data_IF_828474547378
#
_entry.id   IF_828474547378
#
_cell.length_a   1.000
_cell.length_b   1.000
_cell.length_c   1.000
_cell.angle_alpha   90.00
_cell.angle_beta   90.00
_cell.angle_gamma   90.00
#
_symmetry.space_group_name_H-M   'P 1'
#
loop_
_entity.id
_entity.type
_entity.pdbx_description
1 polymer ?
#
# COMPACT_ATOMS: atom_id res chain seq x y z
N UNK A 1 3.38 -13.28 -7.33
CA UNK A 1 2.41 -12.44 -7.47
C UNK A 1 2.32 -12.01 -9.04
N UNK A 2 1.16 -11.01 -9.14
CA UNK A 2 0.78 -10.63 -10.14
C UNK A 2 0.51 -9.02 -10.14
N UNK A 3 0.92 -8.40 -10.85
CA UNK A 3 0.53 -6.79 -10.98
C UNK A 3 0.22 -6.74 -12.34
N UNK A 4 -1.34 -6.88 -12.01
CA UNK A 4 -1.83 -6.77 -13.43
C UNK A 4 -3.24 -6.37 -13.37
N UNK A 5 -3.96 -5.93 -14.34
CA UNK A 5 -5.59 -5.45 -14.49
C UNK A 5 -6.57 -6.38 -13.80
N UNK A 6 -7.43 -6.04 -12.64
CA UNK A 6 -8.24 -7.06 -12.28
C UNK A 6 -8.71 -7.61 -13.34
N UNK A 7 -9.05 -9.26 -13.32
CA UNK A 7 -10.00 -9.79 -14.88
C UNK A 7 -11.38 -9.73 -14.44
N UNK A 8 -12.12 -9.23 -15.92
CA UNK A 8 -13.60 -9.00 -15.90
C UNK A 8 -14.55 -10.32 -14.93
N UNK A 9 -13.95 -11.36 -15.20
CA UNK A 9 -14.90 -12.25 -14.35
C UNK A 9 -13.87 -12.53 -13.18
N UNK A 10 -14.25 -12.73 -11.93
CA UNK A 10 -13.16 -12.79 -10.83
C UNK A 10 -13.22 -13.70 -10.50
N UNK A 11 -13.90 -14.87 -10.72
CA UNK A 11 -13.59 -16.10 -10.73
C UNK A 11 -12.99 -16.34 -11.64
N UNK A 12 -11.70 -16.39 -12.06
CA UNK A 12 -10.18 -16.34 -12.82
C UNK A 12 -9.45 -16.63 -11.72
N UNK A 13 -9.50 -15.63 -10.40
CA UNK A 13 -8.69 -15.29 -9.34
C UNK A 13 -8.37 -17.53 -9.10
N UNK A 14 -9.57 -17.76 -8.97
CA UNK A 14 -9.73 -19.45 -8.77
C UNK A 14 -8.30 -20.32 -9.48
N UNK A 15 -8.66 -20.00 -11.11
CA UNK A 15 -7.57 -20.43 -11.58
C UNK A 15 -6.37 -20.22 -11.60
N UNK A 16 -5.84 -18.35 -11.16
CA UNK A 16 -4.78 -18.35 -10.66
C UNK A 16 -4.08 -18.84 -9.80
N UNK A 17 -5.00 -19.06 -8.62
CA UNK A 17 -4.49 -19.80 -7.56
C UNK A 17 -3.95 -21.32 -7.65
N UNK A 18 -4.84 -21.73 -8.54
CA UNK A 18 -4.26 -23.32 -8.84
C UNK A 18 -3.04 -23.44 -9.91
N UNK A 19 -2.52 -22.24 -10.35
CA UNK A 19 -1.59 -22.14 -10.58
C UNK A 19 -0.38 -21.59 -10.33
N UNK A 20 -0.61 -21.62 -9.10
CA UNK A 20 0.53 -21.33 -8.00
C UNK A 20 0.37 -19.36 -7.85
N UNK A 21 -0.38 -18.83 -7.96
CA UNK A 21 -0.30 -17.49 -8.01
C UNK A 21 -0.92 -17.58 -6.05
N UNK A 22 -0.04 -17.02 -5.88
CA UNK A 22 -0.20 -16.34 -3.93
C UNK A 22 -0.82 -15.13 -3.41
N UNK A 23 -0.36 -14.32 -3.93
CA UNK A 23 -0.54 -12.79 -4.30
C UNK A 23 -0.96 -11.84 -5.43
N UNK A 24 -1.91 -10.79 -5.33
CA UNK A 24 -2.10 -9.93 -6.62
C UNK A 24 -1.78 -8.59 -6.19
N UNK A 25 -1.75 -7.70 -6.73
CA UNK A 25 -1.66 -6.37 -6.74
C UNK A 25 -2.35 -5.68 -7.88
N UNK A 26 -3.42 -5.70 -7.70
CA UNK A 26 -4.36 -4.23 -7.94
C UNK A 26 -4.39 -3.05 -7.53
N UNK A 27 -3.74 -2.47 -8.39
CA UNK A 27 -3.02 -0.87 -8.01
C UNK A 27 -4.47 0.03 -8.01
N UNK A 28 -5.02 0.75 -7.08
CA UNK A 28 -6.06 1.69 -6.99
C UNK A 28 -5.99 2.87 -7.55
N UNK A 29 -4.15 3.49 -7.54
CA UNK A 29 -3.94 4.47 -8.07
C UNK A 29 -4.48 5.94 -7.20
N UNK A 30 -5.57 5.99 -6.43
CA UNK A 30 -6.06 6.90 -5.56
C UNK A 30 -7.59 6.56 -5.11
N UNK A 31 -7.87 6.83 -3.91
CA UNK A 31 -9.14 6.51 -3.37
C UNK A 31 -10.36 7.06 -3.36
N UNK A 32 -10.49 8.14 -3.82
CA UNK A 32 -11.51 8.96 -3.97
C UNK A 32 -12.01 8.56 -5.58
N UNK A 33 -13.54 8.94 -6.00
CA UNK A 33 -13.94 8.13 -7.04
C UNK A 33 -13.88 9.74 -7.33
N UNK A 34 -13.90 10.78 -7.63
CA UNK A 34 -13.99 12.11 -8.14
C UNK A 34 -12.52 12.43 -9.17
N UNK A 35 -11.30 11.78 -8.04
CA UNK A 35 -10.08 12.03 -8.35
C UNK A 35 -9.87 10.90 -9.17
N UNK A 36 -10.64 9.25 -8.69
CA UNK A 36 -9.98 8.00 -9.66
C UNK A 36 -10.12 8.39 -11.37
N UNK A 37 -11.60 9.21 -11.37
CA UNK A 37 -11.95 9.41 -12.55
C UNK A 37 -11.01 10.15 -13.51
N UNK A 38 -10.78 10.94 -12.88
CA UNK A 38 -10.05 12.10 -13.55
C UNK A 38 -8.12 11.79 -14.14
N UNK A 39 -8.05 11.06 -12.63
CA UNK A 39 -6.41 10.76 -13.00
C UNK A 39 -6.24 9.60 -13.51
N UNK A 40 -7.14 8.59 -13.86
CA UNK A 40 -7.44 7.26 -14.31
C UNK A 40 -8.44 6.78 -15.26
N UNK A 41 -8.86 7.47 -16.50
CA UNK A 41 -9.93 7.79 -16.70
C UNK A 41 -9.82 6.30 -18.04
N UNK A 42 -8.47 5.58 -17.90
CA UNK A 42 -8.45 4.11 -18.94
C UNK A 42 -8.81 2.89 -17.90
N UNK A 43 -8.76 3.13 -16.43
CA UNK A 43 -9.09 2.46 -15.74
C UNK A 43 -10.25 1.63 -15.91
N UNK A 44 -11.13 2.15 -16.06
CA UNK A 44 -12.89 1.52 -16.65
C UNK A 44 -13.50 1.90 -14.34
N UNK A 45 -14.11 1.09 -14.18
CA UNK A 45 -15.36 1.19 -12.90
C UNK A 45 -13.97 1.17 -11.79
N UNK A 46 -13.99 1.64 -10.89
CA UNK A 46 -13.45 2.01 -9.35
C UNK A 46 -13.78 0.70 -8.17
N UNK A 47 -15.07 0.83 -8.35
CA UNK A 47 -15.79 0.12 -7.89
C UNK A 47 -15.38 -1.58 -8.40
N UNK A 48 -14.79 -2.08 -9.31
CA UNK A 48 -14.57 -3.38 -10.29
C UNK A 48 -13.19 -3.52 -9.15
N UNK A 49 -12.51 -2.62 -9.57
CA UNK A 49 -10.92 -2.69 -8.72
C UNK A 49 -10.98 -3.12 -7.30
N UNK A 50 -11.98 -2.23 -6.38
CA UNK A 50 -12.45 -2.49 -5.14
C UNK A 50 -12.61 -4.09 -4.84
N UNK A 51 -14.09 -4.23 -5.41
CA UNK A 51 -14.43 -5.76 -6.10
C UNK A 51 -13.26 -7.30 -6.07
N UNK A 52 -12.57 -6.89 -6.98
CA UNK A 52 -11.37 -7.64 -7.49
C UNK A 52 -10.35 -7.66 -6.00
N UNK A 53 -10.33 -6.59 -5.64
CA UNK A 53 -9.06 -6.80 -4.42
C UNK A 53 -9.83 -7.36 -3.23
N UNK A 54 -11.00 -7.57 -2.99
CA UNK A 54 -11.61 -8.05 -1.92
C UNK A 54 -11.64 -9.69 -1.93
N UNK A 55 -12.10 -9.84 -3.33
CA UNK A 55 -12.50 -11.23 -3.97
C UNK A 55 -10.17 -11.93 -3.87
N UNK A 56 -9.84 -11.17 -4.05
CA UNK A 56 -8.55 -11.43 -3.68
C UNK A 56 -7.60 -11.68 -2.79
N UNK A 57 -8.10 -11.17 -1.44
CA UNK A 57 -7.99 -10.84 -0.08
C UNK A 57 -8.92 -12.42 0.14
N UNK A 58 -10.71 -12.93 -0.38
CA UNK A 58 -10.76 -13.87 0.12
C UNK A 58 -10.00 -15.51 -0.53
N UNK A 59 -9.86 -14.61 -1.58
CA UNK A 59 -8.87 -16.77 -2.29
C UNK A 59 -7.32 -16.50 -1.97
N UNK A 60 -6.67 -15.53 -1.79
CA UNK A 60 -5.38 -16.06 -1.26
C UNK A 60 -4.58 -15.28 -0.02
N UNK A 61 -5.84 -14.79 1.02
CA UNK A 61 -5.50 -14.61 2.66
C UNK A 61 -5.81 -12.62 2.64
N UNK A 62 -5.30 -12.45 4.32
CA UNK A 62 -5.70 -10.65 4.52
C UNK A 62 -4.11 -10.69 4.45
N UNK A 63 -4.26 -9.34 4.47
CA UNK A 63 -2.81 -8.36 3.87
C UNK A 63 -1.96 -8.84 2.62
N UNK A 64 -1.23 -10.16 2.79
CA UNK A 64 -0.55 -10.37 1.57
C UNK A 64 -1.16 -10.95 0.74
N UNK A 65 -2.28 -10.93 0.52
CA UNK A 65 -3.47 -11.87 -0.85
C UNK A 65 -3.20 -10.82 -1.83
N UNK A 66 -3.55 -9.72 -1.89
CA UNK A 66 -3.62 -8.31 -1.84
C UNK A 66 -3.22 -6.99 -1.62
N UNK A 67 -2.26 -6.52 -2.31
CA UNK A 67 -1.75 -5.57 -2.42
C UNK A 67 -2.15 -4.43 -3.49
N UNK A 68 -1.73 -3.12 -3.12
CA UNK A 68 -2.73 -1.93 -4.03
C UNK A 68 -1.62 -1.00 -3.17
N UNK A 69 -1.37 -0.29 -4.39
CA UNK A 69 -0.73 1.13 -4.50
C UNK A 69 -1.67 2.20 -4.98
N UNK A 70 -1.25 3.24 -3.90
CA UNK A 70 -2.02 4.62 -3.83
C UNK A 70 -0.86 6.09 -4.05
N UNK A 71 -1.06 6.87 -5.16
CA UNK A 71 -0.41 7.85 -5.49
C UNK A 71 -0.85 8.80 -4.68
N UNK A 72 0.00 8.91 -3.51
CA UNK A 72 0.28 9.90 -2.65
C UNK A 72 0.37 11.58 -3.40
N UNK A 73 -0.29 12.40 -3.08
CA UNK A 73 -0.41 13.69 -3.61
C UNK A 73 -1.48 13.98 -5.07
N UNK A 74 -1.96 13.20 -5.50
CA UNK A 74 -3.09 13.15 -6.83
C UNK A 74 -4.62 13.14 -5.68
N UNK A 75 -4.54 13.30 -4.57
CA UNK A 75 -5.66 13.40 -4.03
C UNK A 75 -5.12 14.72 -2.63
N UNK A 76 -6.56 14.66 -2.13
CA UNK A 76 -6.89 15.69 -0.46
C UNK A 76 -6.32 14.16 0.22
N UNK A 77 -5.19 14.78 1.21
CA UNK A 77 -4.85 13.72 1.94
C UNK A 77 -6.04 13.13 3.42
N UNK A 78 -7.22 13.99 3.80
CA UNK A 78 -8.38 13.59 4.67
C UNK A 78 -9.01 11.85 3.84
N UNK A 79 -9.53 11.85 2.51
CA UNK A 79 -9.73 11.08 1.57
C UNK A 79 -9.18 10.08 1.37
N UNK A 80 -7.77 10.32 1.12
CA UNK A 80 -6.88 8.89 0.57
C UNK A 80 -6.57 8.64 2.31
N UNK A 81 -6.35 8.87 3.21
CA UNK A 81 -6.15 8.39 4.43
C UNK A 81 -7.25 7.74 5.10
N UNK A 82 -8.78 8.23 4.32
CA UNK A 82 -10.09 7.07 4.83
C UNK A 82 -9.79 6.06 4.13
N UNK A 83 -9.79 6.40 2.86
CA UNK A 83 -9.29 5.01 1.96
C UNK A 83 -8.63 3.77 1.92
N UNK A 84 -7.29 4.13 2.64
CA UNK A 84 -6.41 3.38 2.84
C UNK A 84 -6.77 2.81 4.11
N UNK A 85 -7.33 3.63 5.07
CA UNK A 85 -7.87 2.96 6.05
C UNK A 85 -9.07 1.78 6.00
N UNK A 86 -10.10 1.92 5.06
CA UNK A 86 -10.92 1.32 4.59
C UNK A 86 -10.46 0.02 3.88
N UNK A 87 -9.39 -0.14 2.74
CA UNK A 87 -9.20 -0.79 2.43
C UNK A 87 -8.68 -1.66 3.60
N UNK A 88 -7.39 -1.49 4.23
CA UNK A 88 -6.84 -2.13 5.51
C UNK A 88 -7.32 -2.51 6.23
N UNK A 89 -9.04 -2.44 6.52
CA UNK A 89 -9.87 -3.03 7.38
C UNK A 89 -10.49 -4.32 6.61
N UNK A 90 -10.62 -4.08 5.16
CA UNK A 90 -10.95 -5.39 4.28
C UNK A 90 -9.81 -6.22 4.26
N UNK A 91 -8.83 -6.10 4.68
CA UNK A 91 -7.33 -7.12 4.47
C UNK A 91 -6.55 -6.74 3.09
N UNK A 92 -6.98 -5.56 2.49
CA UNK A 92 -6.06 -5.54 1.62
C UNK A 92 -4.85 -4.33 1.66
N UNK A 93 -3.66 -5.07 1.79
CA UNK A 93 -2.48 -3.92 2.17
C UNK A 93 -2.01 -3.20 1.14
N UNK A 94 -2.37 -1.87 2.05
CA UNK A 94 -2.26 -0.56 0.92
C UNK A 94 -1.03 0.77 1.11
N UNK A 95 -0.25 0.45 0.28
CA UNK A 95 0.80 1.16 0.02
C UNK A 95 0.96 2.85 -0.85
N UNK A 96 1.12 3.73 0.36
CA UNK A 96 1.35 5.14 -0.66
C UNK A 96 2.35 5.12 -1.45
N UNK A 97 2.98 5.32 -2.18
CA UNK A 97 3.60 5.98 -3.29
C UNK A 97 3.64 7.44 -3.73
N UNK A 98 5.11 8.02 -3.26
CA UNK A 98 5.12 9.31 -4.03
C UNK A 98 4.55 9.64 -5.50
N UNK A 99 3.83 10.95 -5.35
CA UNK A 99 3.65 11.22 -6.58
C UNK A 99 4.77 11.72 -7.29
N UNK A 100 5.15 11.04 -8.62
CA UNK A 100 5.76 11.88 -9.88
C UNK A 100 5.28 11.82 -11.09
N UNK A 101 5.20 13.35 -11.29
CA UNK A 101 4.88 13.24 -12.95
C UNK A 101 5.55 12.96 -13.79
N UNK A 102 5.36 12.04 -14.59
CA UNK A 102 6.34 11.48 -15.78
C UNK A 102 6.26 12.46 -16.93
N UNK A 103 7.53 12.49 -17.85
CA UNK A 103 7.82 13.40 -18.57
C UNK A 103 6.78 13.08 -19.68
N UNK A 104 6.43 14.06 -20.80
CA UNK A 104 5.28 13.49 -21.64
C UNK A 104 3.40 13.02 -21.40
N UNK A 105 3.35 13.22 -19.82
CA UNK A 105 2.01 12.57 -19.28
C UNK A 105 1.33 13.94 -19.10
N UNK A 106 0.00 13.90 -19.35
CA UNK A 106 -0.96 14.93 -18.57
C UNK A 106 -0.28 15.50 -17.46
N UNK A 107 -0.05 14.85 -16.21
CA UNK A 107 0.42 15.16 -15.68
C UNK A 107 2.32 15.83 -15.11
N UNK A 108 2.59 15.89 -16.03
CA UNK A 108 4.17 16.32 -16.23
C UNK A 108 4.54 17.79 -15.50
N UNK A 109 3.38 18.92 -15.90
CA UNK A 109 3.46 20.18 -14.82
C UNK A 109 2.92 19.87 -13.64
N UNK A 110 2.25 19.02 -12.92
CA UNK A 110 2.13 18.74 -11.72
C UNK A 110 2.79 19.10 -10.79
N UNK A 111 2.93 20.02 -9.69
CA UNK A 111 3.59 20.20 -8.75
C UNK A 111 2.99 19.00 -7.77
N UNK A 112 3.84 18.16 -6.53
CA UNK A 112 3.87 17.17 -5.88
C UNK A 112 3.56 18.43 -4.76
N UNK A 113 2.78 17.69 -3.52
CA UNK A 113 2.86 18.35 -1.98
C UNK A 113 4.30 18.50 -1.62
N UNK A 114 4.31 19.66 -0.48
CA UNK A 114 5.88 19.58 0.52
C UNK A 114 6.06 18.69 1.06
N UNK A 115 7.00 18.50 1.46
CA UNK A 115 7.80 17.32 2.45
C UNK A 115 7.02 17.08 3.55
N UNK A 116 6.64 18.27 4.19
CA UNK A 116 5.68 18.29 5.77
C UNK A 116 4.28 17.41 5.62
N UNK A 117 3.70 17.69 4.15
CA UNK A 117 2.36 16.82 3.69
C UNK A 117 3.08 15.07 3.37
N UNK A 118 3.96 14.83 3.19
CA UNK A 118 4.41 13.54 3.10
C UNK A 118 4.90 12.50 4.56
N UNK A 119 5.50 13.86 5.32
CA UNK A 119 5.73 13.58 6.65
C UNK A 119 4.13 13.18 7.58
N UNK A 120 3.19 14.09 7.23
CA UNK A 120 1.97 13.45 7.82
C UNK A 120 1.28 12.56 7.22
N UNK A 121 1.51 11.98 5.94
CA UNK A 121 1.12 11.09 5.27
C UNK A 121 1.34 9.65 6.01
N UNK A 122 2.65 9.44 5.74
CA UNK A 122 3.84 8.54 6.41
C UNK A 122 3.48 8.30 8.07
N UNK A 123 3.22 9.51 9.24
CA UNK A 123 2.64 9.33 10.30
C UNK A 123 0.88 8.37 10.39
N UNK A 124 0.03 9.39 9.66
CA UNK A 124 -1.25 8.45 9.87
C UNK A 124 -1.17 7.13 9.21
N UNK A 125 -0.38 6.98 8.22
CA UNK A 125 -0.45 5.42 7.71
C UNK A 125 0.12 4.18 8.62
N UNK A 126 1.16 5.23 9.31
CA UNK A 126 1.93 3.85 10.60
C UNK A 126 0.95 4.01 11.54
N UNK A 127 -0.06 4.80 11.40
CA UNK A 127 -1.02 4.39 13.02
C UNK A 127 -1.91 3.33 12.09
N UNK A 128 -2.26 3.25 11.17
CA UNK A 128 -3.06 2.42 9.99
C UNK A 128 -2.68 1.01 10.18
N UNK A 129 -1.30 1.11 9.82
CA UNK A 129 -0.70 -0.09 9.68
C UNK A 129 -0.58 -0.98 11.19
N UNK A 130 -0.28 0.03 11.97
CA UNK A 130 -0.70 -0.72 13.95
C UNK A 130 -1.96 -1.10 14.07
N UNK A 131 -2.81 -0.25 13.80
CA UNK A 131 -4.17 -0.60 14.13
C UNK A 131 -4.58 -1.78 13.03
N UNK A 132 -4.16 -2.56 12.23
CA UNK A 132 -4.67 -3.60 11.73
C UNK A 132 -3.63 -4.63 11.42
N UNK A 133 -2.63 -4.75 12.09
CA UNK A 133 -1.06 -5.64 12.02
C UNK A 133 -1.80 -6.90 12.26
N UNK A 134 -2.22 -6.77 13.51
CA UNK A 134 -2.85 -8.70 13.62
C UNK A 134 -3.78 -9.24 13.15
N UNK A 135 -4.65 -8.29 11.83
CA UNK A 135 -5.36 -8.68 11.48
C UNK A 135 -5.04 -8.80 9.98
N UNK A 136 -4.32 -8.34 9.28
CA UNK A 136 -3.71 -8.67 8.26
C UNK A 136 -2.73 -9.54 7.53
N UNK A 137 -2.36 -10.70 8.77
CA UNK A 137 -1.41 -11.55 8.74
C UNK A 137 0.06 -11.02 7.98
N UNK A 138 0.59 -9.87 8.18
CA UNK A 138 1.62 -9.39 7.95
C UNK A 138 2.61 -9.05 8.96
N UNK A 139 3.61 -10.18 8.48
CA UNK A 139 4.72 -9.46 9.22
C UNK A 139 5.70 -8.35 9.20
N UNK A 140 5.29 -7.59 9.89
CA UNK A 140 6.17 -6.32 10.22
C UNK A 140 7.49 -6.20 10.54
N UNK A 141 7.85 -7.52 11.18
CA UNK A 141 9.64 -7.45 11.64
C UNK A 141 9.98 -8.50 10.56
N UNK A 142 9.32 -9.76 9.55
CA UNK A 142 10.41 -9.89 8.37
C UNK A 142 10.68 -9.16 7.43
N UNK A 143 12.25 -9.63 6.43
CA UNK A 143 12.40 -9.07 5.39
C UNK A 143 10.94 -9.80 4.45
N UNK A 144 10.09 -9.35 3.90
CA UNK A 144 9.12 -9.35 3.28
C UNK A 144 9.83 -9.55 1.85
N UNK A 145 9.44 -11.02 1.09
CA UNK A 145 10.07 -11.63 0.00
C UNK A 145 9.96 -10.51 -1.22
N UNK A 146 8.59 -9.56 -0.90
CA UNK A 146 8.29 -8.38 -2.10
C UNK A 146 8.97 -7.47 -2.01
N UNK A 147 9.71 -7.03 -0.97
CA UNK A 147 10.71 -5.65 -0.90
C UNK A 147 9.81 -4.86 -0.39
N UNK A 148 8.23 -4.53 -0.52
CA UNK A 148 7.37 -3.50 -0.11
C UNK A 148 7.49 -3.26 1.32
N UNK A 149 7.56 -3.93 2.73
CA UNK A 149 8.39 -3.77 3.54
C UNK A 149 9.29 -3.03 3.58
N UNK A 150 10.86 -3.40 2.89
CA UNK A 150 11.91 -2.61 3.22
C UNK A 150 11.91 -1.22 1.91
N UNK A 151 11.61 -1.67 0.87
CA UNK A 151 11.45 -0.67 -0.50
C UNK A 151 10.69 0.25 -0.75
N UNK A 152 9.57 -0.45 -0.70
CA UNK A 152 7.87 0.30 -0.46
C UNK A 152 7.73 1.78 0.31
N UNK A 153 8.11 1.43 2.15
CA UNK A 153 8.09 1.92 2.76
C UNK A 153 9.47 2.53 3.18
N UNK A 154 10.70 2.67 2.36
CA UNK A 154 11.60 3.25 3.03
C UNK A 154 11.40 4.73 2.10
N UNK A 155 10.15 5.38 1.35
CA UNK A 155 10.08 6.37 0.64
C UNK A 155 9.30 7.20 1.82
N UNK A 156 8.82 6.33 2.72
CA UNK A 156 7.38 6.74 3.65
C UNK A 156 8.33 6.68 5.19
N UNK A 157 9.25 6.13 5.12
CA UNK A 157 9.56 5.11 6.27
C UNK A 157 10.99 5.95 7.29
N UNK A 158 12.06 6.46 6.51
CA UNK A 158 13.16 6.87 7.06
C UNK A 158 12.78 7.79 8.38
N UNK A 159 11.98 8.42 9.24
CA UNK A 159 11.80 9.02 10.23
C UNK A 159 10.39 8.01 11.06
N UNK A 160 9.96 6.81 10.23
CA UNK A 160 8.76 5.96 10.37
C UNK A 160 9.45 4.78 10.97
N UNK A 161 10.77 3.97 10.53
CA UNK A 161 11.18 2.98 10.88
C UNK A 161 12.22 3.62 11.88
N UNK A 162 12.45 3.73 12.99
CA UNK A 162 12.37 4.01 13.95
C UNK A 162 11.41 4.18 15.10
N UNK A 163 10.04 4.93 14.92
CA UNK A 163 9.13 4.85 15.53
C UNK A 163 8.21 2.96 15.11
N UNK A 164 8.31 2.76 14.29
CA UNK A 164 7.87 1.81 13.74
C UNK A 164 8.55 0.57 15.01
N UNK A 165 9.52 0.42 15.11
CA UNK A 165 10.79 -0.44 15.71
C UNK A 165 10.73 0.18 16.66
N UNK A 166 10.20 0.84 17.74
CA UNK A 166 10.00 1.36 19.07
C UNK A 166 8.19 0.87 19.42
N UNK A 167 7.84 1.10 18.63
CA UNK A 167 6.14 0.69 18.76
C UNK A 167 6.33 -0.84 18.76
N UNK A 168 6.70 -1.67 17.51
CA UNK A 168 7.12 -3.21 17.42
C UNK A 168 7.91 -3.42 19.18
N UNK A 169 8.62 -2.78 19.36
CA UNK A 169 9.40 -3.21 20.90
C UNK A 169 8.27 -3.19 21.93
N UNK A 170 7.64 -2.03 21.88
CA UNK A 170 6.26 -1.75 23.03
C UNK A 170 5.60 -2.92 22.94
N UNK A 171 5.33 -3.09 21.87
CA UNK A 171 4.04 -5.07 21.38
C UNK A 171 4.52 -5.68 22.04
N UNK A 172 6.25 -6.16 22.65
CA UNK A 172 6.65 -7.35 22.45
C UNK A 172 6.93 -7.96 21.29
N UNK A 173 6.82 -7.35 20.16
CA UNK A 173 7.17 -8.13 19.12
C UNK A 173 8.11 -8.32 18.19
N UNK A 174 9.46 -7.12 18.78
CA UNK A 174 10.46 -7.25 18.70
C UNK A 174 11.24 -7.31 19.78
N UNK A 175 12.74 -8.04 19.92
CA UNK A 175 13.44 -8.07 20.97
C UNK A 175 14.03 -6.92 20.98
N UNK A 176 14.13 -6.40 22.60
CA UNK A 176 14.75 -4.63 22.57
C UNK A 176 16.29 -5.35 22.21
N UNK A 177 17.12 -4.13 21.29
CA UNK A 177 18.44 -4.13 21.24
C UNK A 177 18.39 -4.66 19.73
N UNK A 178 17.97 -4.86 18.94
CA UNK A 178 18.00 -5.22 17.43
C UNK A 178 19.21 -3.83 17.00
N UNK A 179 20.29 -4.24 16.76
CA UNK A 179 21.04 -2.57 16.39
C UNK A 179 20.74 -2.51 14.91
N UNK A 180 20.59 -1.36 14.90
CA UNK A 180 20.57 -0.19 14.08
C UNK A 180 20.93 -0.60 12.72
N UNK A 181 20.92 -0.93 11.47
CA UNK A 181 21.88 -1.27 10.38
C UNK A 181 22.08 0.44 9.98
N UNK A 182 23.16 0.51 10.77
CA UNK A 182 23.94 2.06 10.29
C UNK A 182 24.54 1.44 9.41
N UNK A 183 24.36 1.69 7.90
CA UNK A 183 25.35 1.72 7.12
C UNK A 183 24.71 1.74 5.80
N UNK A 184 24.20 2.68 5.24
CA UNK A 184 24.54 3.06 3.60
C UNK A 184 24.87 4.45 4.13
N UNK A 185 26.00 4.80 4.39
CA UNK A 185 26.69 6.25 3.72
C UNK A 185 26.95 6.58 2.38
N UNK A 186 25.76 7.18 1.56
CA UNK A 186 26.02 8.00 0.62
C UNK A 186 27.16 8.95 0.26
#
# INVERSE_FOLDING_TARGET
ATDVYPPKDLGELYKWKSFGVNATEFDNQVMNPRYFKAVCPGRGSQQHWFEAQEAAVEIFGRGRGCITNVVAGCEPLGGMIEGIEERMSKGVYTVPMTFGGAPGSPMAGMRPPGAEWYVEVAEKVVDIYFKYADTLDVNLTEDDRWGYTRRGQSWFSAPSDDEKSRRLQEMGKLPPGLPRQDGIDV
#
